data_IF_712791459334
#
_entry.id   IF_712791459334
#
_cell.length_a   1.000
_cell.length_b   1.000
_cell.length_c   1.000
_cell.angle_alpha   90.00
_cell.angle_beta   90.00
_cell.angle_gamma   90.00
#
_symmetry.space_group_name_H-M   'P 1'
#
loop_
_entity.id
_entity.type
_entity.pdbx_description
1 polymer ?
#
# COMPACT_ATOMS: atom_id res chain seq x y z
N UNK A 1 -13.88 3.01 7.97
CA UNK A 1 -14.28 5.14 7.92
C UNK A 1 -14.88 4.85 9.40
N UNK A 2 -15.89 4.36 9.28
CA UNK A 2 -17.01 4.40 10.06
C UNK A 2 -16.20 3.99 11.69
N UNK A 3 -15.65 3.22 12.22
CA UNK A 3 -14.64 2.84 13.19
C UNK A 3 -13.66 4.35 13.70
N UNK A 4 -13.49 5.13 12.67
CA UNK A 4 -12.59 6.08 13.10
C UNK A 4 -12.97 7.66 11.84
N UNK A 5 -14.17 8.14 13.23
CA UNK A 5 -15.00 9.53 11.96
C UNK A 5 -14.00 10.28 11.86
N UNK A 6 -12.84 10.79 13.22
CA UNK A 6 -11.67 12.09 13.04
C UNK A 6 -11.03 11.52 11.88
N UNK A 7 -10.78 10.56 11.03
CA UNK A 7 -10.06 10.32 9.93
C UNK A 7 -10.56 10.65 8.84
N UNK A 8 -12.03 10.19 8.69
CA UNK A 8 -13.20 10.63 7.76
C UNK A 8 -13.10 12.00 7.62
N UNK A 9 -13.80 12.51 8.57
CA UNK A 9 -13.68 14.13 8.72
C UNK A 9 -12.27 14.58 8.04
N UNK A 10 -11.38 14.66 8.56
CA UNK A 10 -10.01 14.98 7.79
C UNK A 10 -9.53 14.76 6.67
N UNK A 11 -9.93 13.75 5.51
CA UNK A 11 -9.96 13.50 4.48
C UNK A 11 -11.35 13.76 3.89
N UNK A 12 -12.30 14.30 4.34
CA UNK A 12 -13.22 15.01 3.70
C UNK A 12 -12.83 16.66 3.84
N UNK A 13 -12.17 16.94 5.07
CA UNK A 13 -11.98 18.26 4.39
C UNK A 13 -10.58 18.69 3.61
N UNK A 14 -9.92 17.88 3.32
CA UNK A 14 -8.69 17.86 2.18
C UNK A 14 -9.45 17.84 0.90
N UNK A 15 -10.73 16.56 0.69
CA UNK A 15 -11.20 16.67 -0.63
C UNK A 15 -11.91 18.00 -0.93
N UNK A 16 -12.62 18.93 0.24
CA UNK A 16 -13.55 19.86 -0.32
C UNK A 16 -12.56 21.59 -0.03
N UNK A 17 -11.30 21.49 0.55
CA UNK A 17 -10.52 22.21 0.18
C UNK A 17 -9.75 22.35 -1.26
N UNK A 18 -9.43 20.77 -1.73
CA UNK A 18 -8.57 20.95 -3.07
C UNK A 18 -9.60 21.08 -4.53
N UNK A 19 -10.72 20.66 -4.32
CA UNK A 19 -11.03 20.10 -5.55
C UNK A 19 -12.65 21.40 -5.22
N UNK A 20 -13.30 21.78 -3.70
CA UNK A 20 -14.29 22.59 -3.63
C UNK A 20 -15.68 21.62 -3.73
N UNK A 21 -16.84 22.29 -4.34
CA UNK A 21 -18.14 21.14 -4.19
C UNK A 21 -18.47 21.60 -5.61
N UNK A 22 -17.91 22.14 -6.48
CA UNK A 22 -18.74 22.44 -7.87
C UNK A 22 -18.87 21.02 -8.92
N UNK A 23 -17.87 19.78 -8.35
CA UNK A 23 -17.46 18.84 -9.31
C UNK A 23 -16.94 17.84 -8.35
N UNK A 24 -17.43 16.42 -8.96
CA UNK A 24 -16.95 15.08 -8.30
C UNK A 24 -15.11 14.82 -8.50
N UNK A 25 -14.74 14.42 -7.42
CA UNK A 25 -13.53 13.96 -7.99
C UNK A 25 -13.12 13.07 -8.83
N UNK A 26 -11.62 13.40 -9.52
CA UNK A 26 -11.32 12.39 -10.62
C UNK A 26 -10.36 11.72 -10.31
N UNK A 27 -9.56 10.82 -10.99
CA UNK A 27 -8.51 10.09 -11.19
C UNK A 27 -7.16 11.16 -10.67
N UNK A 28 -7.53 12.25 -11.88
CA UNK A 28 -6.26 13.19 -12.38
C UNK A 28 -5.62 13.65 -11.07
N UNK A 29 -7.02 14.23 -9.90
CA UNK A 29 -6.77 14.43 -8.91
C UNK A 29 -6.05 14.16 -7.87
N UNK A 30 -5.60 12.70 -7.85
CA UNK A 30 -4.67 11.55 -6.81
C UNK A 30 -3.61 12.46 -6.43
N UNK A 31 -2.91 13.07 -7.16
CA UNK A 31 -2.08 13.94 -6.93
C UNK A 31 -2.04 15.37 -6.02
N UNK A 32 -2.69 15.44 -5.95
CA UNK A 32 -3.19 16.59 -5.43
C UNK A 32 -3.89 16.29 -4.45
N UNK A 33 -4.12 14.88 -4.15
CA UNK A 33 -5.26 14.40 -2.64
C UNK A 33 -4.48 13.65 -1.59
N UNK A 34 -3.06 14.14 -1.26
CA UNK A 34 -1.80 13.65 -0.54
C UNK A 34 -2.12 12.49 0.53
N UNK A 35 -3.55 13.43 1.49
CA UNK A 35 -4.17 12.41 2.68
C UNK A 35 -5.33 11.74 2.68
N UNK A 36 -5.91 11.63 0.92
CA UNK A 36 -6.71 10.38 0.69
C UNK A 36 -5.81 9.45 0.58
N UNK A 37 -5.03 9.58 -0.10
CA UNK A 37 -4.14 8.21 -0.55
C UNK A 37 -3.08 7.90 0.26
N UNK A 38 -2.86 8.75 1.08
CA UNK A 38 -2.71 8.07 2.73
C UNK A 38 -3.13 6.78 3.26
N UNK A 39 -4.46 7.70 3.69
CA UNK A 39 -5.80 6.92 4.04
C UNK A 39 -5.85 5.58 2.87
N UNK A 40 -5.80 5.11 1.84
CA UNK A 40 -6.11 4.25 1.10
C UNK A 40 -4.79 3.08 1.24
N UNK A 41 -3.77 3.75 1.26
CA UNK A 41 -2.74 2.85 1.62
C UNK A 41 -2.53 2.66 2.54
N UNK A 42 -2.76 3.06 3.78
CA UNK A 42 -2.84 2.70 5.19
C UNK A 42 -4.34 1.50 5.66
N UNK A 43 -5.35 1.84 4.45
CA UNK A 43 -6.53 0.50 4.56
C UNK A 43 -5.97 -0.63 4.12
N UNK A 44 -5.03 -0.64 2.92
CA UNK A 44 -4.20 -1.84 2.78
C UNK A 44 -3.18 -2.57 3.24
N UNK A 45 -2.39 -1.62 4.01
CA UNK A 45 -1.44 -1.88 4.97
C UNK A 45 -2.15 -2.89 5.82
N UNK A 46 -3.24 -2.49 6.73
CA UNK A 46 -4.12 -2.81 7.89
C UNK A 46 -4.80 -4.17 7.50
N UNK A 47 -5.39 -4.27 6.62
CA UNK A 47 -6.26 -5.51 5.78
C UNK A 47 -5.89 -5.42 4.83
N UNK A 48 -5.08 -6.17 4.24
CA UNK A 48 -4.96 -6.33 2.46
C UNK A 48 -5.88 -7.33 2.04
N UNK A 49 -6.87 -7.01 1.02
CA UNK A 49 -7.58 -8.09 0.52
C UNK A 49 -7.23 -9.41 0.61
N UNK A 50 -6.09 -9.65 0.00
CA UNK A 50 -5.74 -10.81 0.15
C UNK A 50 -4.50 -11.38 1.19
N UNK A 51 -4.93 -11.57 2.05
CA UNK A 51 -3.64 -11.49 3.34
C UNK A 51 -2.54 -12.83 3.42
N UNK A 52 -2.81 -14.03 2.55
CA UNK A 52 -2.11 -15.10 1.86
C UNK A 52 -1.89 -14.77 0.80
N UNK A 53 -2.20 -13.41 -0.01
CA UNK A 53 -1.67 -13.30 -1.45
C UNK A 53 -2.67 -14.67 -2.69
N UNK A 54 -1.78 -15.06 -3.80
CA UNK A 54 -2.37 -15.69 -4.30
C UNK A 54 -1.53 -16.88 -4.31
N UNK A 55 -1.71 -18.33 -4.35
CA UNK A 55 -0.95 -19.51 -4.41
C UNK A 55 -0.08 -19.47 -5.42
N UNK A 56 1.22 -19.74 -5.48
CA UNK A 56 2.03 -19.73 -6.58
C UNK A 56 2.70 -21.23 -6.64
N UNK A 57 3.11 -21.65 -7.37
CA UNK A 57 3.86 -22.74 -7.76
C UNK A 57 5.48 -23.71 -8.05
N UNK A 58 5.97 -23.92 -7.30
CA UNK A 58 7.54 -23.99 -8.39
C UNK A 58 7.15 -24.87 -9.61
N UNK A 59 7.77 -24.12 -10.39
CA UNK A 59 8.12 -25.03 -11.47
C UNK A 59 9.33 -25.86 -11.76
N UNK A 60 10.38 -25.67 -11.16
CA UNK A 60 11.49 -26.29 -10.72
C UNK A 60 12.08 -26.34 -9.72
N UNK A 61 12.65 -27.35 -9.02
CA UNK A 61 13.38 -27.59 -7.68
C UNK A 61 14.39 -26.37 -7.28
N UNK A 62 14.22 -25.95 -6.12
CA UNK A 62 14.72 -24.29 -5.69
C UNK A 62 15.19 -24.90 -4.19
N UNK A 63 16.20 -23.96 -3.39
CA UNK A 63 16.92 -23.61 -2.54
C UNK A 63 16.46 -22.38 -1.54
N UNK A 64 15.45 -22.67 -0.67
CA UNK A 64 14.98 -20.75 0.02
C UNK A 64 15.61 -21.53 1.35
N UNK A 65 16.17 -20.42 1.99
CA UNK A 65 16.62 -20.10 3.57
C UNK A 65 17.30 -21.56 4.12
N UNK A 66 17.79 -22.33 2.96
CA UNK A 66 18.47 -23.56 3.39
C UNK A 66 17.51 -24.79 3.20
N UNK A 67 16.17 -25.03 3.42
CA UNK A 67 15.64 -25.54 2.38
C UNK A 67 15.38 -25.60 1.38
N UNK A 68 15.23 -27.70 0.62
CA UNK A 68 14.97 -27.63 -0.50
C UNK A 68 13.76 -27.99 -0.99
N UNK A 69 12.77 -27.32 -1.64
CA UNK A 69 11.88 -26.83 -2.22
C UNK A 69 11.32 -27.86 -3.65
N UNK A 70 11.21 -28.94 -3.67
CA UNK A 70 10.73 -29.36 -4.81
C UNK A 70 9.67 -28.97 -5.82
N UNK A 71 10.10 -29.03 -6.90
CA UNK A 71 9.27 -28.86 -7.77
C UNK A 71 7.50 -29.47 -7.49
N UNK A 72 6.61 -28.41 -8.06
CA UNK A 72 5.18 -28.62 -7.81
C UNK A 72 4.59 -27.86 -5.73
N UNK A 73 5.80 -27.96 -5.37
CA UNK A 73 5.36 -26.75 -4.19
C UNK A 73 4.91 -26.17 -4.32
N UNK A 74 3.28 -25.87 -3.37
CA UNK A 74 2.63 -24.97 -3.09
C UNK A 74 3.18 -23.80 -2.23
N UNK A 75 3.55 -21.95 -2.79
CA UNK A 75 3.80 -21.02 -1.69
C UNK A 75 2.58 -20.57 -1.45
N UNK A 76 2.61 -19.89 -0.49
CA UNK A 76 1.61 -19.08 0.35
C UNK A 76 2.57 -17.90 0.62
N UNK A 77 2.05 -16.51 0.07
CA UNK A 77 2.79 -15.12 0.57
C UNK A 77 2.33 -14.94 1.98
N UNK A 78 2.84 -14.75 2.72
CA UNK A 78 2.15 -14.11 4.06
C UNK A 78 2.50 -12.53 3.90
N UNK A 79 1.17 -12.00 3.44
CA UNK A 79 1.25 -10.16 2.93
C UNK A 79 1.24 -10.00 4.06
N UNK A 80 -0.07 -10.16 4.69
CA UNK A 80 -0.66 -10.05 6.40
C UNK A 80 0.47 -9.55 7.61
N UNK A 81 1.31 -10.82 7.52
CA UNK A 81 2.25 -10.58 8.52
C UNK A 81 3.74 -9.45 8.08
N UNK A 82 3.75 -9.63 6.55
CA UNK A 82 4.59 -8.83 5.78
C UNK A 82 4.33 -6.87 5.89
N UNK A 83 3.09 -6.67 5.98
CA UNK A 83 2.39 -5.55 6.57
C UNK A 83 2.22 -5.08 7.75
N UNK A 84 2.28 -6.13 8.53
CA UNK A 84 2.28 -5.92 9.96
C UNK A 84 3.49 -5.27 10.54
N UNK A 85 4.82 -6.33 10.05
CA UNK A 85 5.76 -6.57 10.41
C UNK A 85 6.42 -4.76 11.11
N UNK A 86 5.89 -3.92 9.76
CA UNK A 86 6.28 -2.55 9.49
C UNK A 86 6.18 -1.92 11.07
N UNK A 87 5.47 -2.37 12.27
CA UNK A 87 5.16 -2.16 13.06
C UNK A 87 6.16 -1.89 14.20
N UNK A 88 7.53 -1.58 13.86
CA UNK A 88 8.72 -1.50 14.44
C UNK A 88 9.27 0.70 14.11
N UNK A 89 8.44 0.63 13.02
CA UNK A 89 9.08 1.78 12.53
C UNK A 89 7.85 2.72 11.96
N UNK A 90 6.57 2.22 12.17
CA UNK A 90 5.81 2.70 11.76
C UNK A 90 4.85 3.33 13.06
N UNK A 91 5.18 3.61 14.38
CA UNK A 91 3.76 4.16 14.65
C UNK A 91 4.14 5.93 14.42
N UNK A 92 4.30 5.85 13.53
CA UNK A 92 4.06 7.45 13.02
C UNK A 92 3.06 7.87 11.80
N UNK A 93 2.62 7.14 11.51
CA UNK A 93 1.73 7.41 10.65
C UNK A 93 0.63 8.01 11.35
N UNK A 94 -0.03 7.52 12.44
CA UNK A 94 -1.45 8.36 13.50
C UNK A 94 -0.93 9.71 14.02
N UNK A 95 0.18 9.61 14.47
CA UNK A 95 1.14 10.75 14.77
C UNK A 95 1.79 11.85 14.12
N UNK A 96 1.80 11.65 12.87
CA UNK A 96 2.48 12.77 11.98
C UNK A 96 1.32 13.79 11.41
N UNK A 97 0.98 14.07 12.41
CA UNK A 97 -0.29 15.14 12.04
C UNK A 97 0.72 16.87 11.77
N UNK A 98 2.20 17.06 11.99
CA UNK A 98 2.74 17.94 11.67
C UNK A 98 4.33 18.04 11.30
N UNK A 99 4.62 17.13 10.39
CA UNK A 99 6.00 17.57 9.65
C UNK A 99 5.52 17.63 8.38
N UNK A 100 5.24 18.67 7.83
CA UNK A 100 6.32 18.86 6.59
C UNK A 100 6.95 18.46 5.75
N UNK A 101 6.45 17.65 5.09
CA UNK A 101 7.18 17.03 3.85
C UNK A 101 8.47 17.62 3.22
N UNK A 102 9.10 17.61 3.56
CA UNK A 102 10.05 18.48 2.89
C UNK A 102 11.54 17.63 3.37
N UNK A 103 12.16 16.29 3.46
CA UNK A 103 13.64 16.12 3.74
C UNK A 103 13.52 15.05 2.85
N UNK A 104 14.87 15.93 1.85
CA UNK A 104 15.66 15.18 1.03
C UNK A 104 15.53 15.09 -0.24
N UNK A 105 15.06 15.80 -0.84
CA UNK A 105 15.14 16.32 -2.56
C UNK A 105 15.27 14.58 -3.50
N UNK A 106 15.06 13.86 -3.01
CA UNK A 106 14.89 12.42 -3.56
C UNK A 106 13.80 11.60 -3.84
N UNK A 107 13.47 11.37 -4.73
CA UNK A 107 11.89 10.78 -5.26
C UNK A 107 11.80 9.35 -4.38
N UNK A 108 11.00 9.67 -3.48
CA UNK A 108 10.67 8.49 -2.91
C UNK A 108 9.66 7.52 -3.81
N UNK A 109 10.65 6.41 -3.74
CA UNK A 109 10.17 5.08 -5.55
C UNK A 109 10.26 3.72 -4.29
N UNK A 110 10.70 3.44 -3.29
CA UNK A 110 10.99 1.84 -3.39
C UNK A 110 11.15 1.56 -1.63
N UNK A 111 10.79 1.99 -0.76
CA UNK A 111 11.13 1.99 0.90
C UNK A 111 8.90 2.11 1.15
N UNK A 112 8.30 3.10 0.55
CA UNK A 112 7.24 3.27 1.16
C UNK A 112 6.55 2.03 -0.15
N UNK A 113 6.56 1.81 -1.07
CA UNK A 113 5.84 0.94 -1.71
C UNK A 113 5.62 -0.64 -0.89
N UNK A 114 5.85 -0.69 -0.20
CA UNK A 114 5.27 -2.42 0.78
C UNK A 114 3.74 -2.34 0.98
N UNK A 115 3.16 -1.17 0.84
CA UNK A 115 1.82 -1.55 0.37
C UNK A 115 1.09 -2.23 -0.54
N UNK A 116 2.02 -1.73 -1.30
CA UNK A 116 2.00 -2.75 -2.65
C UNK A 116 1.90 -4.17 -2.91
N UNK A 117 2.81 -4.76 -1.60
CA UNK A 117 2.60 -6.25 -1.76
C UNK A 117 1.43 -6.52 -1.69
N UNK A 118 0.14 -5.57 -1.00
CA UNK A 118 -1.09 -5.99 -0.99
C UNK A 118 -1.72 -6.37 -2.01
N UNK A 119 -1.07 -6.04 -3.12
CA UNK A 119 -1.75 -5.90 -4.90
C UNK A 119 -1.06 -7.07 -5.03
N UNK A 120 -0.13 -8.03 -4.89
CA UNK A 120 1.36 -9.01 -5.09
C UNK A 120 2.49 -8.53 -5.59
N UNK A 121 3.38 -9.53 -5.75
CA UNK A 121 4.53 -8.46 -6.53
C UNK A 121 5.34 -8.81 -8.32
N UNK A 122 5.39 -8.48 -8.87
CA UNK A 122 6.16 -8.71 -10.14
C UNK A 122 5.05 -9.38 -11.32
N UNK A 123 5.29 -11.08 -11.33
CA UNK A 123 4.96 -11.69 -12.66
C UNK A 123 3.44 -11.46 -12.73
N UNK A 124 2.97 -12.01 -10.95
CA UNK A 124 1.39 -12.38 -10.29
C UNK A 124 1.14 -11.05 -10.13
N UNK A 125 1.45 -9.93 -10.18
CA UNK A 125 0.36 -8.99 -9.75
C UNK A 125 -1.05 -8.61 -10.37
N UNK A 126 -1.84 -8.57 -9.24
CA UNK A 126 -3.36 -7.90 -9.81
C UNK A 126 -3.00 -6.66 -11.02
N UNK A 127 -3.45 -7.44 -12.26
CA UNK A 127 -3.88 -7.05 -13.39
C UNK A 127 -4.48 -5.05 -13.30
N UNK A 128 -5.11 -5.27 -12.74
CA UNK A 128 -6.41 -3.97 -12.08
C UNK A 128 -5.84 -2.92 -11.39
N UNK A 129 -4.44 -3.54 -10.52
CA UNK A 129 -3.28 -2.24 -9.86
C UNK A 129 -3.17 -1.42 -11.00
N UNK A 130 -3.54 -0.20 -10.81
CA UNK A 130 -3.36 0.78 -11.63
C UNK A 130 -1.63 1.39 -11.48
N UNK A 131 -0.92 1.09 -12.20
CA UNK A 131 0.64 1.64 -12.21
C UNK A 131 0.48 2.44 -11.92
N UNK A 132 1.22 3.29 -10.92
CA UNK A 132 1.53 4.69 -10.90
C UNK A 132 2.76 4.70 -12.36
N UNK A 133 2.88 5.46 -13.39
CA UNK A 133 2.75 6.22 -14.54
C UNK A 133 4.43 6.46 -13.85
N UNK A 134 6.00 5.74 -14.48
CA UNK A 134 6.60 6.07 -14.50
C UNK A 134 7.14 7.71 -14.96
N UNK A 135 7.04 8.92 -13.98
CA UNK A 135 7.15 10.08 -14.76
C UNK A 135 9.24 10.11 -14.62
#
# INVERSE_FOLDING_TARGET
MICYPDVQRKAQEEIDTVIGGERLPELADRERLPYVNAVCLEVLRWQPVTPLGVAHRLIQDDMHAGYHLPRGTIIYTNVWKCCMILRRTATQIILFQNVSLKHRGKKWNWILDRSRLALGDDECQCRNAVRASPA
#
